data_IF_055216139142
#
_entry.id   IF_055216139142
#
_cell.length_a   1.000
_cell.length_b   1.000
_cell.length_c   1.000
_cell.angle_alpha   90.00
_cell.angle_beta   90.00
_cell.angle_gamma   90.00
#
_symmetry.space_group_name_H-M   'P 1'
#
loop_
_entity.id
_entity.type
_entity.pdbx_description
1 polymer ?
#
# COMPACT_ATOMS: atom_id res chain seq x y z
N UNK A 1 10.96 20.29 -20.56
CA UNK A 1 9.39 19.31 -20.07
C UNK A 1 9.72 18.35 -19.13
N UNK A 2 9.32 18.75 -17.66
CA UNK A 2 9.03 18.14 -16.30
C UNK A 2 8.36 16.95 -16.73
N UNK A 3 9.01 15.82 -16.35
CA UNK A 3 8.00 14.44 -16.05
C UNK A 3 7.72 14.50 -14.66
N UNK A 4 6.41 14.61 -14.73
CA UNK A 4 5.43 14.95 -13.44
C UNK A 4 4.98 13.24 -13.12
N UNK A 5 4.75 12.75 -11.95
CA UNK A 5 4.42 11.75 -11.40
C UNK A 5 2.90 11.57 -11.79
N UNK A 6 2.17 12.52 -11.58
CA UNK A 6 0.85 12.24 -11.47
C UNK A 6 0.30 12.09 -13.47
N UNK A 7 1.46 11.97 -14.28
CA UNK A 7 1.09 11.90 -15.84
C UNK A 7 0.82 10.32 -16.00
N UNK A 8 1.30 9.52 -14.83
CA UNK A 8 1.41 7.77 -15.30
C UNK A 8 0.30 7.47 -15.03
N UNK A 9 -0.14 6.54 -15.94
CA UNK A 9 -1.26 5.66 -15.89
C UNK A 9 -1.57 5.43 -14.64
N UNK A 10 -2.85 5.07 -13.97
CA UNK A 10 -3.22 4.83 -12.68
C UNK A 10 -3.02 3.55 -12.18
N UNK A 11 -3.11 2.63 -13.27
CA UNK A 11 -1.95 1.30 -12.46
C UNK A 11 -1.19 1.38 -12.34
N UNK A 12 0.02 2.04 -12.89
CA UNK A 12 1.29 2.90 -12.64
C UNK A 12 1.45 2.67 -11.05
N UNK A 13 0.56 3.91 -10.96
CA UNK A 13 0.31 4.88 -9.54
C UNK A 13 -0.17 3.63 -7.96
N UNK A 14 -0.98 3.02 -8.98
CA UNK A 14 -1.50 1.80 -7.72
C UNK A 14 -0.44 0.65 -7.32
N UNK A 15 -0.02 0.44 -8.74
CA UNK A 15 1.47 -0.26 -8.21
C UNK A 15 2.54 0.49 -7.09
N UNK A 16 3.01 1.54 -7.42
CA UNK A 16 4.14 2.22 -6.95
C UNK A 16 3.23 2.40 -5.69
N UNK A 17 2.31 2.49 -5.23
CA UNK A 17 1.44 3.16 -3.97
C UNK A 17 1.22 1.57 -3.14
N UNK A 18 1.25 0.21 -3.30
CA UNK A 18 0.64 -0.75 -3.12
C UNK A 18 2.04 -0.97 -2.26
N UNK A 19 3.11 -0.68 -2.27
CA UNK A 19 4.34 -0.70 -1.50
C UNK A 19 4.32 0.30 -0.06
N UNK A 20 3.60 1.35 -0.06
CA UNK A 20 3.90 1.99 1.02
C UNK A 20 2.97 1.52 1.84
N UNK A 21 2.96 1.13 3.45
CA UNK A 21 1.98 1.17 4.86
C UNK A 21 0.83 2.16 4.97
N UNK A 22 0.00 1.74 5.36
CA UNK A 22 -1.33 2.54 5.34
C UNK A 22 -1.35 3.43 6.07
N UNK A 23 -0.31 4.03 6.28
CA UNK A 23 -0.13 5.26 7.21
C UNK A 23 0.45 5.96 6.19
N UNK A 24 1.38 6.22 5.41
CA UNK A 24 1.70 6.53 4.06
C UNK A 24 0.83 6.76 2.90
N UNK A 25 -0.34 5.57 3.02
CA UNK A 25 -1.34 5.42 1.75
C UNK A 25 -2.19 6.84 2.31
N UNK A 26 -2.64 6.83 3.40
CA UNK A 26 -3.36 7.96 4.41
C UNK A 26 -2.49 9.35 3.60
N UNK A 27 -1.04 9.58 3.39
CA UNK A 27 -0.84 11.00 2.75
C UNK A 27 -0.79 11.09 1.35
N UNK A 28 -0.76 10.29 0.20
CA UNK A 28 -0.61 10.26 -0.89
C UNK A 28 -2.29 10.54 -0.89
N UNK A 29 -3.11 10.10 -0.57
CA UNK A 29 -4.02 10.44 -0.78
C UNK A 29 -4.96 11.45 -0.64
N UNK A 30 -3.84 12.71 -0.20
CA UNK A 30 -4.19 13.36 0.25
C UNK A 30 -3.82 14.69 -0.58
N UNK A 31 -2.84 14.37 -2.12
CA UNK A 31 -2.26 15.09 -2.76
C UNK A 31 -3.33 15.45 -4.10
N UNK A 32 -4.00 14.64 -4.34
CA UNK A 32 -5.49 14.62 -5.05
C UNK A 32 -5.90 13.65 -5.61
N UNK A 33 -7.14 13.63 -5.88
CA UNK A 33 -8.47 12.95 -6.30
C UNK A 33 -7.80 11.19 -7.20
N UNK A 34 -7.14 11.88 -7.95
CA UNK A 34 -6.35 10.49 -8.95
C UNK A 34 -5.38 9.91 -8.10
N UNK A 35 -4.61 10.67 -7.15
CA UNK A 35 -3.78 9.69 -6.23
C UNK A 35 -4.90 9.10 -5.00
N UNK A 36 -5.57 9.67 -4.41
CA UNK A 36 -7.03 8.91 -3.47
C UNK A 36 -7.43 7.59 -4.25
N UNK A 37 -7.54 7.90 -5.76
CA UNK A 37 -8.56 6.49 -6.26
C UNK A 37 -6.59 5.23 -5.98
N UNK A 38 -5.45 5.86 -6.84
CA UNK A 38 -5.09 4.95 -7.37
C UNK A 38 -4.53 4.02 -5.74
N UNK A 39 -4.34 5.15 -4.81
CA UNK A 39 -4.20 4.48 -3.11
C UNK A 39 -4.98 3.72 -2.65
N UNK A 40 -6.48 3.86 -2.88
CA UNK A 40 -7.34 2.80 -2.51
C UNK A 40 -7.41 1.33 -3.49
N UNK A 41 -6.77 1.34 -4.50
CA UNK A 41 -6.85 0.37 -5.29
C UNK A 41 -6.56 -0.93 -4.62
N UNK A 42 -7.54 -1.75 -4.04
CA UNK A 42 -7.20 -2.99 -3.28
C UNK A 42 -6.20 -3.99 -4.56
N UNK A 43 -5.45 -3.99 -4.65
CA UNK A 43 -4.52 -4.98 -4.92
C UNK A 43 -5.35 -6.05 -4.47
N UNK A 44 -6.07 -7.47 -4.71
CA UNK A 44 -6.75 -8.91 -3.99
C UNK A 44 -5.51 -8.95 -2.84
N UNK A 45 -6.04 -9.05 -1.97
CA UNK A 45 -4.93 -9.88 -0.84
C UNK A 45 -5.14 -10.90 -0.71
N UNK A 46 -3.98 -11.49 -1.80
CA UNK A 46 -3.59 -13.09 -1.61
C UNK A 46 -2.85 -12.60 0.16
N UNK A 47 -3.49 -13.49 0.99
CA UNK A 47 -3.04 -13.10 2.11
C UNK A 47 -1.59 -13.42 2.51
N UNK A 48 -0.87 -12.27 2.63
CA UNK A 48 0.82 -12.25 3.02
C UNK A 48 0.72 -13.58 3.51
N UNK A 49 1.21 -14.83 3.56
CA UNK A 49 1.49 -15.63 4.50
C UNK A 49 2.96 -15.01 5.72
N UNK A 50 3.87 -14.20 5.20
CA UNK A 50 4.72 -13.81 5.71
C UNK A 50 4.23 -13.14 7.34
N UNK A 51 3.45 -12.36 7.45
CA UNK A 51 3.15 -11.44 8.96
C UNK A 51 2.16 -12.59 9.89
N UNK A 52 1.92 -13.84 9.72
CA UNK A 52 1.43 -14.91 10.29
C UNK A 52 2.43 -15.30 11.58
N UNK A 53 3.58 -15.42 10.67
CA UNK A 53 4.03 -16.44 11.74
C UNK A 53 5.13 -15.61 13.23
N UNK A 54 5.08 -14.04 12.68
CA UNK A 54 5.54 -12.62 13.75
C UNK A 54 4.18 -12.99 14.48
N UNK A 55 3.38 -13.63 14.84
CA UNK A 55 2.04 -12.72 16.11
C UNK A 55 1.99 -14.92 16.84
N UNK A 56 2.35 -16.07 16.32
CA UNK A 56 2.62 -17.20 16.61
C UNK A 56 3.21 -17.51 17.84
N UNK A 57 4.85 -17.09 16.82
CA UNK A 57 5.86 -16.82 17.72
C UNK A 57 5.84 -16.27 19.39
N UNK A 58 5.11 -14.87 19.39
CA UNK A 58 4.90 -14.36 20.96
C UNK A 58 3.93 -14.94 21.70
N UNK A 59 2.99 -15.99 20.96
CA UNK A 59 1.72 -16.78 22.02
C UNK A 59 2.80 -18.03 22.64
N UNK A 60 3.50 -18.47 21.65
CA UNK A 60 4.03 -19.85 22.43
C UNK A 60 5.37 -19.61 23.64
N UNK A 61 5.70 -17.70 23.55
CA UNK A 61 6.80 -17.33 24.47
C UNK A 61 5.70 -17.20 26.00
N UNK A 62 4.43 -16.88 26.18
CA UNK A 62 3.85 -16.50 27.20
C UNK A 62 3.08 -18.08 27.63
N UNK A 63 3.32 -19.11 27.42
CA UNK A 63 2.96 -20.19 27.87
C UNK A 63 4.59 -21.01 28.26
#
# INVERSE_FOLDING_TARGET
METHISCLFPEILAMIFSYLDVRDKGRVAQVCTAWRDASYHKSPQLRDPGNAQHRELESERLL
#
